data_IF_286396715022
#
_entry.id   IF_286396715022
#
_cell.length_a   1.000
_cell.length_b   1.000
_cell.length_c   1.000
_cell.angle_alpha   90.00
_cell.angle_beta   90.00
_cell.angle_gamma   90.00
#
_symmetry.space_group_name_H-M   'P 1'
#
loop_
_entity.id
_entity.type
_entity.pdbx_description
1 polymer ?
#
# COMPACT_ATOMS: atom_id res chain seq x y z
N UNK A 1 7.63 22.24 -38.20
CA UNK A 1 6.65 21.30 -38.68
C UNK A 1 6.05 20.71 -37.83
N UNK A 2 6.75 18.97 -37.10
CA UNK A 2 5.95 18.94 -36.14
C UNK A 2 5.74 18.87 -34.72
N UNK A 3 5.98 20.01 -34.21
CA UNK A 3 5.95 20.86 -33.49
C UNK A 3 5.06 21.76 -33.22
N UNK A 4 4.50 22.50 -34.04
CA UNK A 4 3.54 23.16 -34.75
C UNK A 4 2.05 22.99 -34.75
N UNK A 5 1.62 21.56 -35.25
CA UNK A 5 0.59 21.21 -35.49
C UNK A 5 0.51 20.16 -34.03
N UNK A 6 1.30 20.13 -33.12
CA UNK A 6 1.19 19.51 -32.02
C UNK A 6 0.36 20.69 -31.06
N UNK A 7 0.87 22.04 -31.44
CA UNK A 7 0.48 23.51 -30.26
C UNK A 7 -0.97 23.26 -30.74
N UNK A 8 -0.71 23.39 -32.34
CA UNK A 8 -2.71 23.86 -32.56
C UNK A 8 -3.42 23.21 -32.21
N UNK A 9 -3.05 21.46 -32.43
CA UNK A 9 -4.10 20.68 -31.56
C UNK A 9 -4.24 20.89 -30.05
N UNK A 10 -2.98 21.04 -29.54
CA UNK A 10 -3.34 21.39 -27.86
C UNK A 10 -3.93 22.36 -27.53
N UNK A 11 -3.79 23.88 -28.60
CA UNK A 11 -4.57 25.05 -28.26
C UNK A 11 -6.02 24.67 -28.77
N UNK A 12 -6.63 24.03 -29.50
CA UNK A 12 -7.49 23.49 -30.19
C UNK A 12 -8.80 22.76 -28.91
N UNK A 13 -8.06 21.98 -28.53
CA UNK A 13 -8.15 20.74 -27.68
C UNK A 13 -8.71 21.32 -26.24
N UNK A 14 -7.88 22.47 -26.09
CA UNK A 14 -8.15 22.99 -24.81
C UNK A 14 -9.08 24.22 -25.03
N UNK A 15 -9.46 24.61 -25.86
CA UNK A 15 -10.86 25.97 -26.36
C UNK A 15 -12.07 25.20 -25.96
N UNK A 16 -11.48 23.44 -26.82
CA UNK A 16 -12.88 22.71 -26.92
C UNK A 16 -13.43 22.25 -25.60
N UNK A 17 -12.49 22.15 -24.62
CA UNK A 17 -12.72 21.58 -23.57
C UNK A 17 -13.30 22.84 -22.33
N UNK A 18 -12.31 24.11 -22.52
CA UNK A 18 -13.22 25.25 -21.95
C UNK A 18 -14.55 25.38 -22.50
N UNK A 19 -15.16 25.21 -24.11
CA UNK A 19 -16.53 25.24 -24.50
C UNK A 19 -17.57 24.52 -23.83
N UNK A 20 -16.62 23.46 -23.42
CA UNK A 20 -17.84 22.11 -22.98
C UNK A 20 -18.12 22.93 -21.33
N UNK A 21 -17.12 22.90 -20.79
CA UNK A 21 -17.11 22.82 -19.29
C UNK A 21 -18.20 24.42 -19.22
N UNK A 22 -17.95 25.56 -20.08
CA UNK A 22 -19.04 26.29 -19.77
C UNK A 22 -20.49 26.11 -20.50
N UNK A 23 -20.68 24.80 -20.66
CA UNK A 23 -22.37 24.48 -20.88
C UNK A 23 -23.07 24.40 -20.32
N UNK A 24 -24.66 24.62 -20.00
CA UNK A 24 -25.55 24.21 -18.86
C UNK A 24 -25.67 23.08 -18.21
N UNK A 25 -25.77 22.92 -17.21
CA UNK A 25 -25.63 21.45 -16.47
C UNK A 25 -26.82 21.38 -16.45
N UNK A 26 -27.88 21.44 -17.89
CA UNK A 26 -29.21 21.06 -17.96
C UNK A 26 -30.15 19.89 -17.76
N UNK A 27 -29.07 18.71 -18.42
CA UNK A 27 -29.50 17.33 -18.79
C UNK A 27 -29.81 17.20 -20.28
N UNK A 28 -29.74 18.32 -21.05
CA UNK A 28 -30.40 18.47 -22.67
C UNK A 28 -29.69 18.14 -23.76
N UNK A 29 -29.50 17.93 -24.68
CA UNK A 29 -28.29 17.64 -25.32
C UNK A 29 -28.10 19.24 -26.02
N UNK A 30 -26.80 19.40 -25.84
CA UNK A 30 -26.23 20.56 -26.72
C UNK A 30 -25.56 20.56 -27.52
N UNK A 31 -25.71 21.44 -28.84
CA UNK A 31 -25.17 21.08 -30.06
C UNK A 31 -24.07 22.12 -30.30
N UNK A 32 -22.71 21.90 -30.55
CA UNK A 32 -21.83 22.32 -30.70
C UNK A 32 -21.46 22.92 -32.41
N UNK A 33 -21.52 23.42 -32.58
CA UNK A 33 -21.04 23.66 -34.15
C UNK A 33 -19.52 24.31 -34.69
N UNK A 34 -18.60 23.64 -34.94
CA UNK A 34 -17.23 24.38 -35.48
C UNK A 34 -17.36 24.18 -36.56
N UNK A 35 -16.90 25.66 -36.87
CA UNK A 35 -16.51 26.32 -38.04
C UNK A 35 -15.01 26.59 -38.48
N UNK A 36 -14.17 25.55 -39.18
CA UNK A 36 -12.78 25.41 -39.60
C UNK A 36 -12.84 26.34 -41.30
N UNK A 37 -12.26 26.91 -41.10
CA UNK A 37 -11.90 28.14 -42.11
C UNK A 37 -10.29 27.29 -42.79
N UNK A 38 -10.01 26.53 -44.12
CA UNK A 38 -9.22 26.20 -44.61
C UNK A 38 -9.45 25.91 -45.88
N UNK A 39 -8.65 25.48 -46.60
CA UNK A 39 -8.71 25.07 -48.17
C UNK A 39 -8.49 23.89 -48.44
N UNK A 40 -8.89 22.89 -47.35
CA UNK A 40 -8.81 21.32 -47.48
C UNK A 40 -10.12 20.76 -48.33
N UNK A 41 -10.57 20.43 -49.25
CA UNK A 41 -11.99 19.85 -49.95
C UNK A 41 -12.63 19.46 -48.96
N UNK A 42 -13.96 19.36 -49.58
CA UNK A 42 -14.99 18.60 -49.28
C UNK A 42 -14.86 17.36 -47.84
N UNK A 43 -14.68 17.38 -46.67
CA UNK A 43 -14.33 16.22 -45.69
C UNK A 43 -15.64 15.87 -45.12
N UNK A 44 -16.36 14.84 -45.70
CA UNK A 44 -16.74 14.41 -45.54
C UNK A 44 -16.87 13.51 -44.38
N UNK A 45 -16.85 14.40 -43.09
CA UNK A 45 -16.62 13.26 -41.53
C UNK A 45 -17.53 12.17 -40.93
N UNK A 46 -18.80 12.72 -42.13
CA UNK A 46 -20.22 11.68 -41.54
C UNK A 46 -20.40 11.88 -40.14
N UNK A 47 -21.37 11.10 -39.63
CA UNK A 47 -22.27 11.30 -38.38
C UNK A 47 -20.81 10.09 -37.46
N UNK A 48 -19.93 11.45 -37.08
CA UNK A 48 -19.52 10.40 -35.89
C UNK A 48 -19.39 10.64 -34.32
N UNK A 49 -19.89 9.89 -33.61
CA UNK A 49 -20.32 10.46 -32.51
C UNK A 49 -18.87 10.26 -31.60
N UNK A 50 -18.89 11.22 -30.72
CA UNK A 50 -17.44 11.08 -29.60
C UNK A 50 -17.89 11.02 -28.38
N UNK A 51 -18.10 10.02 -28.16
CA UNK A 51 -18.13 9.57 -26.32
C UNK A 51 -17.46 10.40 -25.40
N UNK A 52 -17.39 11.56 -25.08
CA UNK A 52 -16.58 12.54 -24.30
C UNK A 52 -16.69 11.60 -22.58
N UNK A 53 -15.99 10.92 -22.40
CA UNK A 53 -16.71 10.18 -20.98
C UNK A 53 -15.74 11.56 -20.12
N UNK A 54 -16.42 12.41 -19.31
CA UNK A 54 -15.47 13.51 -18.75
C UNK A 54 -15.24 12.87 -17.15
N UNK A 55 -15.63 11.83 -17.03
CA UNK A 55 -15.84 11.66 -15.38
C UNK A 55 -15.19 10.01 -14.77
N UNK A 56 -13.97 10.26 -14.20
CA UNK A 56 -14.07 9.09 -14.04
C UNK A 56 -14.68 8.05 -13.05
N UNK A 57 -15.38 6.78 -13.76
CA UNK A 57 -16.39 6.28 -13.59
C UNK A 57 -15.83 5.86 -12.17
N UNK A 58 -17.04 5.61 -11.13
CA UNK A 58 -16.88 5.27 -9.79
C UNK A 58 -16.93 3.51 -9.84
N UNK A 59 -16.38 3.15 -8.84
CA UNK A 59 -16.61 1.71 -8.63
C UNK A 59 -17.88 0.89 -8.64
N UNK A 60 -18.17 -0.02 -9.51
CA UNK A 60 -19.52 -1.12 -8.83
C UNK A 60 -20.06 -0.95 -7.42
N UNK A 61 -20.59 -0.57 -6.97
CA UNK A 61 -21.26 -0.78 -5.59
C UNK A 61 -21.04 -2.43 -5.12
N UNK A 62 -20.51 -2.87 -4.18
CA UNK A 62 -20.28 -4.44 -4.14
C UNK A 62 -19.49 -4.79 -4.79
N UNK A 63 -18.52 -3.93 -5.50
CA UNK A 63 -17.46 -5.16 -5.82
C UNK A 63 -16.45 -5.25 -5.49
N UNK A 64 -15.56 -5.91 -4.95
CA UNK A 64 -14.02 -6.16 -4.18
C UNK A 64 -13.24 -5.30 -5.10
N UNK A 65 -13.70 -4.32 -6.09
CA UNK A 65 -13.08 -3.11 -6.71
C UNK A 65 -13.29 -2.09 -6.23
N UNK A 66 -13.87 -1.80 -5.22
CA UNK A 66 -14.42 -1.00 -4.47
C UNK A 66 -14.02 -0.57 -2.87
N UNK A 67 -13.58 0.39 -2.49
CA UNK A 67 -13.08 0.69 -1.29
C UNK A 67 -13.55 2.32 -0.71
N UNK A 68 -13.43 2.20 0.25
CA UNK A 68 -14.09 3.79 1.18
C UNK A 68 -12.69 4.53 1.36
N UNK A 69 -12.34 5.40 1.20
CA UNK A 69 -11.24 6.53 1.54
C UNK A 69 -11.26 6.54 2.74
N UNK A 70 -9.97 6.39 3.38
CA UNK A 70 -9.60 6.69 5.20
C UNK A 70 -10.08 8.51 5.34
N UNK A 71 -9.86 9.34 4.13
CA UNK A 71 -9.72 10.86 4.50
C UNK A 71 -10.86 10.83 4.50
N UNK A 72 -11.79 10.75 3.39
CA UNK A 72 -13.01 11.38 2.63
C UNK A 72 -14.28 10.46 2.72
N UNK A 73 -14.33 9.51 3.02
CA UNK A 73 -15.19 8.07 3.31
C UNK A 73 -16.22 7.80 2.04
N UNK A 74 -15.18 8.63 0.64
CA UNK A 74 -16.26 8.46 -0.53
C UNK A 74 -15.58 6.63 -0.93
N UNK A 75 -16.66 6.22 -1.43
CA UNK A 75 -16.29 5.26 -2.49
C UNK A 75 -15.19 5.46 -3.55
N UNK A 76 -14.12 4.93 -3.68
CA UNK A 76 -13.00 4.93 -4.40
C UNK A 76 -12.42 3.32 -5.46
N UNK A 77 -11.90 3.85 -6.03
CA UNK A 77 -10.90 2.17 -6.26
C UNK A 77 -9.68 1.81 -5.67
N UNK A 78 -10.14 0.30 -5.08
CA UNK A 78 -9.12 -0.04 -4.04
C UNK A 78 -7.67 -0.31 -4.70
N UNK A 79 -7.41 -0.31 -6.15
CA UNK A 79 -5.65 -0.77 -6.61
C UNK A 79 -5.73 1.09 -6.99
N UNK A 80 -6.30 1.51 -6.40
CA UNK A 80 -5.69 3.31 -7.32
C UNK A 80 -4.57 3.82 -6.27
N UNK A 81 -3.60 4.85 -6.50
CA UNK A 81 -2.48 5.59 -5.60
C UNK A 81 -3.15 6.38 -5.05
N UNK A 82 -3.90 7.11 -6.06
CA UNK A 82 -4.70 8.16 -5.09
C UNK A 82 -6.12 8.01 -4.94
N UNK A 83 -6.86 8.86 -4.13
CA UNK A 83 -7.70 8.48 -4.23
C UNK A 83 -8.90 9.51 -5.41
N UNK A 84 -10.12 9.13 -5.91
CA UNK A 84 -10.58 9.75 -7.05
C UNK A 84 -11.12 11.25 -6.78
N UNK A 85 -11.88 11.80 -5.28
CA UNK A 85 -12.00 12.13 -5.00
C UNK A 85 -10.65 13.62 -4.39
N UNK A 86 -9.98 13.24 -3.67
CA UNK A 86 -9.42 13.95 -2.83
C UNK A 86 -8.11 14.15 -2.91
N UNK A 87 -7.13 13.08 -3.83
CA UNK A 87 -5.94 12.74 -4.18
C UNK A 87 -5.33 12.07 -3.02
N UNK A 88 -5.74 11.66 -1.78
CA UNK A 88 -5.20 11.10 -1.09
C UNK A 88 -4.28 9.77 -1.22
N UNK A 89 -3.17 9.56 -1.11
CA UNK A 89 -2.45 8.54 -1.00
C UNK A 89 -2.85 7.34 0.03
N UNK A 90 -3.51 6.32 -1.40
CA UNK A 90 -4.36 5.42 -0.54
C UNK A 90 -3.25 4.46 -0.09
N UNK A 91 -2.00 3.90 -1.00
CA UNK A 91 -1.49 2.94 -1.09
C UNK A 91 -0.54 3.40 0.09
N UNK A 92 0.45 4.50 0.12
CA UNK A 92 1.01 4.78 1.28
C UNK A 92 0.35 4.71 2.86
N UNK A 93 -1.01 4.51 2.81
CA UNK A 93 -2.20 4.53 4.04
C UNK A 93 -2.05 3.22 4.55
N UNK A 94 -2.11 2.45 3.50
CA UNK A 94 -1.71 0.53 3.23
C UNK A 94 -1.23 -0.08 3.87
N UNK A 95 0.57 0.66 2.88
CA UNK A 95 1.76 0.78 3.46
C UNK A 95 2.30 1.06 4.79
N UNK A 96 1.75 1.76 5.33
CA UNK A 96 1.65 1.87 6.75
C UNK A 96 1.13 1.08 7.92
N UNK A 97 -0.09 0.61 7.23
CA UNK A 97 -1.28 0.25 8.20
C UNK A 97 -0.25 -1.42 8.29
N UNK A 98 -0.10 -2.09 6.95
CA UNK A 98 1.23 -3.20 6.65
C UNK A 98 1.71 -3.07 8.06
N UNK A 99 2.62 -2.21 7.95
CA UNK A 99 4.12 -2.17 8.61
C UNK A 99 3.84 -2.34 10.15
N UNK A 100 2.39 -1.43 10.84
CA UNK A 100 2.32 -1.39 12.12
C UNK A 100 1.82 -2.65 12.61
N UNK A 101 0.78 -3.26 11.79
CA UNK A 101 0.60 -4.49 11.86
C UNK A 101 1.78 -5.52 12.22
N UNK A 102 2.57 -5.79 11.13
CA UNK A 102 4.07 -6.58 11.26
C UNK A 102 4.67 -5.83 12.28
N UNK A 103 5.04 -4.64 12.71
CA UNK A 103 5.45 -3.97 13.99
C UNK A 103 4.82 -4.98 15.18
N UNK A 104 3.54 -5.01 14.94
CA UNK A 104 2.90 -5.29 16.21
C UNK A 104 3.23 -7.15 17.04
N UNK A 105 3.09 -7.67 15.00
CA UNK A 105 3.78 -9.15 15.38
C UNK A 105 5.20 -9.41 15.67
N UNK A 106 5.94 -8.44 15.24
CA UNK A 106 7.36 -8.84 15.86
C UNK A 106 7.40 -8.09 17.22
N UNK A 107 7.14 -7.69 17.72
CA UNK A 107 6.53 -7.08 19.27
C UNK A 107 6.69 -8.39 20.46
N UNK A 108 5.09 -8.83 20.02
CA UNK A 108 4.58 -10.43 20.59
C UNK A 108 5.62 -11.61 20.57
N UNK A 109 6.36 -11.64 19.73
CA UNK A 109 7.25 -12.51 19.02
C UNK A 109 8.55 -12.33 20.09
N UNK A 110 9.01 -10.93 20.06
CA UNK A 110 10.16 -10.36 20.65
C UNK A 110 9.58 -11.06 22.31
N UNK A 111 8.64 -10.77 22.74
CA UNK A 111 8.05 -10.87 24.06
C UNK A 111 7.85 -12.23 24.42
N UNK A 112 7.61 -13.04 23.74
CA UNK A 112 7.65 -15.03 23.72
C UNK A 112 9.29 -14.72 23.81
N UNK A 113 9.84 -14.46 22.94
CA UNK A 113 11.48 -15.23 22.79
C UNK A 113 12.44 -14.46 23.99
N UNK A 114 11.57 -13.30 24.67
CA UNK A 114 12.20 -12.47 25.78
C UNK A 114 11.85 -13.51 26.94
N UNK A 115 10.91 -14.04 27.16
CA UNK A 115 10.48 -15.02 28.42
C UNK A 115 10.89 -16.41 28.44
N UNK A 116 10.85 -17.17 26.96
CA UNK A 116 12.04 -17.98 26.63
C UNK A 116 13.36 -18.29 27.74
N UNK A 117 13.95 -16.90 26.87
CA UNK A 117 15.86 -16.73 27.18
C UNK A 117 15.54 -16.62 28.76
N UNK A 118 14.93 -16.25 29.39
CA UNK A 118 15.22 -15.48 30.81
C UNK A 118 13.95 -16.74 32.07
N UNK A 119 13.53 -17.92 31.01
CA UNK A 119 12.95 -19.17 31.66
C UNK A 119 14.50 -20.30 31.70
N UNK A 120 14.90 -20.05 30.20
CA UNK A 120 16.35 -21.39 30.30
C UNK A 120 17.56 -20.53 31.19
N UNK A 121 17.40 -19.19 31.47
CA UNK A 121 19.04 -18.81 32.16
C UNK A 121 18.31 -19.11 33.70
N UNK A 122 17.31 -18.97 34.17
CA UNK A 122 16.72 -19.65 35.41
C UNK A 122 16.58 -21.06 35.86
N UNK A 123 16.52 -21.75 34.84
CA UNK A 123 16.75 -22.87 34.86
C UNK A 123 18.55 -23.36 34.95
N UNK A 124 19.24 -23.27 33.88
CA UNK A 124 20.16 -23.34 34.14
C UNK A 124 20.77 -23.06 36.02
N UNK A 125 20.46 -21.45 36.34
CA UNK A 125 20.78 -21.20 37.55
C UNK A 125 20.47 -22.55 38.55
N UNK A 126 19.37 -22.87 38.66
CA UNK A 126 18.65 -23.99 39.21
C UNK A 126 19.48 -24.90 39.19
N UNK A 127 19.92 -25.70 38.40
CA UNK A 127 20.76 -26.82 37.74
C UNK A 127 22.14 -26.49 38.43
N UNK A 128 22.83 -25.38 38.36
CA UNK A 128 24.20 -24.77 38.70
C UNK A 128 24.04 -25.26 40.37
N UNK A 129 23.21 -24.99 40.92
CA UNK A 129 22.93 -24.36 42.23
C UNK A 129 22.54 -26.28 43.45
N UNK A 130 21.68 -26.74 42.03
CA UNK A 130 21.52 -28.23 42.29
C UNK A 130 23.15 -29.23 42.44
N UNK A 131 23.82 -28.65 41.75
CA UNK A 131 25.31 -29.57 41.04
C UNK A 131 25.88 -29.51 42.51
N UNK A 132 25.91 -28.86 43.31
CA UNK A 132 26.38 -28.42 44.32
C UNK A 132 26.17 -30.03 45.50
N UNK A 133 25.03 -30.10 45.13
CA UNK A 133 24.35 -31.53 46.16
C UNK A 133 24.21 -32.67 45.55
N UNK A 134 24.86 -32.60 43.97
CA UNK A 134 25.19 -34.27 43.27
C UNK A 134 26.13 -34.70 43.73
N UNK A 135 26.23 -36.00 43.75
CA UNK A 135 27.26 -37.07 43.93
C UNK A 135 28.57 -36.55 42.91
N UNK A 136 29.99 -36.95 43.26
CA UNK A 136 30.96 -36.81 42.16
C UNK A 136 30.65 -37.02 40.84
N UNK A 137 30.22 -38.00 40.49
CA UNK A 137 30.07 -38.61 39.25
C UNK A 137 28.63 -38.13 38.16
N UNK A 138 28.01 -37.40 38.38
CA UNK A 138 26.99 -36.57 38.23
C UNK A 138 27.04 -35.27 38.26
N UNK A 139 28.32 -34.51 38.67
CA UNK A 139 28.69 -33.12 38.68
C UNK A 139 29.32 -33.12 37.43
N UNK A 140 30.14 -33.62 36.15
CA UNK A 140 30.47 -33.13 34.81
C UNK A 140 29.61 -33.05 34.26
N UNK A 141 28.48 -34.12 33.96
CA UNK A 141 27.14 -33.66 33.14
C UNK A 141 26.15 -32.43 33.43
N UNK A 142 26.33 -31.99 34.81
CA UNK A 142 25.19 -30.94 35.05
C UNK A 142 26.38 -29.51 34.59
N UNK A 143 27.90 -29.68 34.88
CA UNK A 143 27.97 -28.37 34.21
C UNK A 143 28.52 -28.66 32.79
N UNK A 144 28.24 -29.72 31.95
CA UNK A 144 28.32 -29.73 30.50
C UNK A 144 26.66 -29.13 29.96
N UNK A 145 25.86 -29.52 30.73
CA UNK A 145 24.30 -29.21 30.40
C UNK A 145 23.96 -27.42 30.73
N UNK A 146 24.64 -26.98 31.80
CA UNK A 146 24.29 -25.79 31.73
C UNK A 146 25.06 -24.93 30.82
N UNK A 147 26.53 -25.05 30.32
CA UNK A 147 27.19 -24.80 29.54
C UNK A 147 26.23 -24.53 27.95
N UNK A 148 25.69 -25.98 27.97
CA UNK A 148 24.88 -25.83 26.57
C UNK A 148 23.42 -25.22 26.91
N UNK A 149 22.78 -25.02 27.82
CA UNK A 149 21.81 -24.64 28.02
C UNK A 149 22.07 -22.88 27.66
N UNK A 150 23.20 -21.95 28.32
CA UNK A 150 23.78 -20.87 28.06
C UNK A 150 24.07 -20.30 26.44
N UNK A 151 24.52 -21.60 25.95
CA UNK A 151 25.10 -21.40 24.52
C UNK A 151 23.82 -20.86 23.53
N UNK A 152 22.88 -21.88 23.81
CA UNK A 152 21.58 -21.95 23.16
C UNK A 152 20.73 -21.07 23.54
N UNK A 153 20.86 -20.03 25.01
CA UNK A 153 20.35 -18.15 25.31
C UNK A 153 21.08 -17.75 24.04
N UNK A 154 22.02 -17.88 24.17
CA UNK A 154 23.38 -16.90 23.97
C UNK A 154 22.91 -16.49 21.90
N UNK A 155 22.58 -18.31 21.52
CA UNK A 155 21.85 -17.89 19.90
C UNK A 155 20.74 -17.70 19.88
N UNK A 156 19.82 -17.99 20.75
CA UNK A 156 18.60 -17.68 20.48
C UNK A 156 18.87 -15.92 20.55
N UNK A 157 19.28 -14.96 21.67
CA UNK A 157 19.29 -13.45 21.73
C UNK A 157 20.25 -13.00 20.40
N UNK A 158 21.19 -13.85 19.76
CA UNK A 158 21.75 -13.00 18.73
C UNK A 158 21.30 -13.19 17.40
N UNK A 159 20.23 -14.28 17.27
CA UNK A 159 19.61 -14.58 15.81
C UNK A 159 18.32 -13.49 16.20
N UNK A 160 18.01 -12.94 17.59
CA UNK A 160 16.96 -12.05 17.42
C UNK A 160 17.29 -10.64 16.85
N UNK A 161 18.30 -10.36 17.12
CA UNK A 161 19.02 -9.14 17.29
C UNK A 161 19.53 -8.84 15.20
N UNK A 162 19.22 -10.37 14.77
CA UNK A 162 19.57 -9.71 12.94
C UNK A 162 18.41 -9.85 11.99
N UNK A 163 17.68 -9.75 13.30
CA UNK A 163 15.99 -9.74 12.10
C UNK A 163 14.95 -9.10 12.19
#
# INVERSE_FOLDING_TARGET
>A
MRSEEADLVNKLSARLSEEIENLPRDGKDHELTIKIKGNRGHINLGHQTFDIKTAKEPPPAGSDRARECPQCRRCTWRYTQLCMHCDYNLQRHDEVTEHAKEQARKERLNLQTLKICISCVAIAVLIFIASDYLPVTLKPWAVTLTGVLGLFAFMLTTASKKS
#
